data_IF_174909261633
#
_entry.id   IF_174909261633
#
_cell.length_a   1.000
_cell.length_b   1.000
_cell.length_c   1.000
_cell.angle_alpha   90.00
_cell.angle_beta   90.00
_cell.angle_gamma   90.00
#
_symmetry.space_group_name_H-M   'P 1'
#
loop_
_entity.id
_entity.type
_entity.pdbx_description
1 polymer ?
#
# COMPACT_ATOMS: atom_id res chain seq x y z
N UNK A 1 -2.61 -5.96 -20.99
CA UNK A 1 -1.66 -6.52 -20.21
C UNK A 1 -1.09 -4.81 -19.20
N UNK A 2 -1.65 -5.00 -17.61
CA UNK A 2 -0.94 -4.16 -16.76
C UNK A 2 0.38 -3.96 -16.64
N UNK A 3 0.99 -2.87 -16.44
CA UNK A 3 2.10 -2.96 -16.25
C UNK A 3 2.78 -3.75 -15.14
N UNK A 4 4.27 -4.20 -15.26
CA UNK A 4 4.59 -5.02 -13.71
C UNK A 4 5.17 -3.54 -12.91
N UNK A 5 4.81 -3.76 -11.74
CA UNK A 5 5.41 -2.31 -10.49
C UNK A 5 6.56 -3.29 -9.83
N UNK A 6 7.46 -1.88 -10.70
CA UNK A 6 9.22 -2.17 -10.14
C UNK A 6 9.28 -2.16 -8.51
N UNK A 7 10.49 -3.35 -8.35
CA UNK A 7 10.68 -3.91 -6.75
C UNK A 7 11.94 -2.73 -6.43
N UNK A 8 12.70 -3.01 -5.33
CA UNK A 8 13.56 -2.66 -4.58
C UNK A 8 14.29 -3.28 -3.67
N UNK A 9 15.84 -3.95 -3.47
CA UNK A 9 15.86 -4.62 -2.45
C UNK A 9 16.28 -3.82 -0.69
N UNK A 10 15.87 -4.25 -0.24
CA UNK A 10 15.72 -3.96 1.12
C UNK A 10 17.41 -4.65 1.44
N UNK A 11 18.38 -3.69 2.61
CA UNK A 11 19.09 -4.40 3.06
C UNK A 11 18.86 -5.72 3.74
N UNK A 12 17.86 -6.21 4.13
CA UNK A 12 17.88 -7.59 4.26
C UNK A 12 17.94 -8.55 3.02
N UNK A 13 17.53 -8.01 2.09
CA UNK A 13 17.86 -8.35 0.54
C UNK A 13 16.19 -9.37 0.43
N UNK A 14 15.13 -8.45 0.68
CA UNK A 14 14.14 -8.67 0.30
C UNK A 14 13.34 -7.44 -0.74
N UNK A 15 12.99 -8.20 -1.75
CA UNK A 15 12.45 -7.45 -2.80
C UNK A 15 10.94 -6.75 -2.64
N UNK A 16 10.74 -5.63 -2.41
CA UNK A 16 9.82 -4.98 -2.30
C UNK A 16 9.03 -3.96 -3.75
N UNK A 17 7.99 -3.94 -3.63
CA UNK A 17 7.33 -2.80 -4.61
C UNK A 17 7.64 -1.89 -4.08
N UNK A 18 7.70 -0.89 -5.48
CA UNK A 18 8.30 0.34 -4.72
C UNK A 18 6.48 1.42 -4.77
N UNK A 19 5.66 0.80 -4.81
CA UNK A 19 4.19 1.75 -4.58
C UNK A 19 3.25 0.62 -3.63
N UNK A 20 3.37 0.78 -2.44
CA UNK A 20 2.61 0.85 -1.33
C UNK A 20 1.25 1.18 -1.28
N UNK A 21 1.11 1.17 0.23
CA UNK A 21 -0.96 1.36 0.41
C UNK A 21 -0.18 2.01 2.26
N UNK A 22 -0.55 3.06 1.84
CA UNK A 22 -0.78 4.07 3.18
C UNK A 22 -2.52 4.15 3.72
N UNK A 23 -2.72 3.18 4.94
CA UNK A 23 -3.70 3.40 5.66
C UNK A 23 -4.11 4.34 7.12
N UNK A 24 -2.85 5.48 7.03
CA UNK A 24 -2.59 6.60 7.97
C UNK A 24 -4.18 7.01 8.02
N UNK A 25 -5.17 7.80 8.78
CA UNK A 25 -6.33 8.66 8.89
C UNK A 25 -7.47 7.53 8.30
N UNK A 26 -7.15 6.53 7.51
CA UNK A 26 -8.50 5.47 7.17
C UNK A 26 -9.42 5.00 8.52
N UNK A 27 -10.69 5.12 8.73
CA UNK A 27 -11.26 4.23 9.01
C UNK A 27 -11.93 5.30 10.77
N UNK A 28 -11.40 6.36 10.86
CA UNK A 28 -11.59 7.54 11.67
C UNK A 28 -12.30 8.18 11.78
N UNK A 29 -13.37 8.07 10.46
CA UNK A 29 -14.88 8.63 10.77
C UNK A 29 -15.58 7.10 10.31
N UNK A 30 -16.48 6.68 11.64
CA UNK A 30 -17.09 5.83 11.62
C UNK A 30 -18.28 5.56 10.34
N UNK A 31 -18.71 6.77 9.77
CA UNK A 31 -19.87 6.98 8.88
C UNK A 31 -19.07 6.20 7.56
N UNK A 32 -18.17 6.84 7.51
CA UNK A 32 -17.23 6.56 6.43
C UNK A 32 -16.58 5.28 6.00
N UNK A 33 -16.69 4.36 7.09
CA UNK A 33 -15.71 2.93 7.18
C UNK A 33 -15.90 2.36 6.21
N UNK A 34 -17.35 1.44 5.63
CA UNK A 34 -17.70 1.25 4.49
C UNK A 34 -17.27 1.36 3.09
N UNK A 35 -16.60 2.34 2.80
CA UNK A 35 -15.99 3.22 1.59
C UNK A 35 -14.79 3.09 1.98
N UNK A 36 -13.75 3.49 3.13
CA UNK A 36 -12.45 3.65 3.76
C UNK A 36 -11.69 1.96 3.37
N UNK A 37 -12.57 0.76 4.04
CA UNK A 37 -11.48 -0.44 4.66
C UNK A 37 -12.28 -1.53 4.10
#
# INVERSE_FOLDING_TARGET
MPSTIRTTKLPSGEAVQVLGQGTWKMGENNSRRTSEV
#
